data_IF_337912667542
#
_entry.id   IF_337912667542
#
_cell.length_a   1.000
_cell.length_b   1.000
_cell.length_c   1.000
_cell.angle_alpha   90.00
_cell.angle_beta   90.00
_cell.angle_gamma   90.00
#
_symmetry.space_group_name_H-M   'P 1'
#
loop_
_entity.id
_entity.type
_entity.pdbx_description
1 polymer ?
#
# COMPACT_ATOMS: atom_id res chain seq x y z
N UNK A 1 9.01 31.07 11.16
CA UNK A 1 9.27 30.39 9.45
C UNK A 1 8.87 29.06 10.12
N UNK A 2 7.69 28.51 9.70
CA UNK A 2 7.42 27.22 10.51
C UNK A 2 8.35 26.38 9.87
N UNK A 3 8.57 24.82 10.82
CA UNK A 3 9.57 24.32 10.55
C UNK A 3 9.50 23.83 9.36
N UNK A 4 10.44 23.38 8.36
CA UNK A 4 10.42 22.69 7.43
C UNK A 4 10.40 21.00 7.52
N UNK A 5 9.55 20.60 6.84
CA UNK A 5 8.76 19.32 6.68
C UNK A 5 9.68 18.17 7.01
N UNK A 6 10.02 17.53 7.12
CA UNK A 6 11.36 16.29 7.11
C UNK A 6 10.85 14.83 6.76
N UNK A 7 9.97 14.52 5.91
CA UNK A 7 9.51 13.43 5.56
C UNK A 7 10.27 12.03 6.22
N UNK A 8 9.67 10.84 7.23
CA UNK A 8 9.29 9.52 8.03
C UNK A 8 9.63 8.53 6.87
N UNK A 9 10.94 7.83 6.29
CA UNK A 9 10.84 7.11 5.51
C UNK A 9 11.14 5.59 5.73
N UNK A 10 10.30 4.57 5.68
CA UNK A 10 11.49 3.04 5.71
C UNK A 10 11.44 2.79 4.32
N UNK A 11 12.40 2.02 4.55
CA UNK A 11 13.03 1.29 3.63
C UNK A 11 12.78 0.02 3.53
N UNK A 12 12.56 -0.82 3.11
CA UNK A 12 13.21 -2.66 2.81
C UNK A 12 14.01 -2.64 1.73
N UNK A 13 15.42 -3.16 1.72
CA UNK A 13 16.31 -3.04 1.09
C UNK A 13 16.58 -4.85 1.20
N UNK A 14 16.77 -4.97 -0.37
CA UNK A 14 17.38 -6.63 -0.56
C UNK A 14 19.00 -6.53 -0.20
N UNK A 15 19.24 -7.86 0.56
CA UNK A 15 20.45 -7.78 1.02
C UNK A 15 21.50 -8.03 0.11
N UNK A 16 21.11 -8.57 -1.01
CA UNK A 16 22.32 -8.63 -2.37
C UNK A 16 22.68 -7.69 -3.65
N UNK A 17 21.69 -6.56 -3.48
CA UNK A 17 21.56 -5.95 -4.48
C UNK A 17 21.34 -4.40 -3.60
N UNK A 18 20.26 -4.15 -3.14
CA UNK A 18 20.18 -2.59 -2.90
C UNK A 18 20.75 -1.78 -1.31
N UNK A 19 20.82 -3.19 -0.70
CA UNK A 19 21.23 -2.79 0.39
C UNK A 19 23.34 -3.15 0.53
N UNK A 20 23.42 -3.30 -0.77
CA UNK A 20 25.39 -3.33 -0.63
C UNK A 20 25.29 -2.06 -1.47
N UNK A 21 24.32 -1.53 -2.34
CA UNK A 21 24.59 -0.40 -3.28
C UNK A 21 24.09 0.82 -2.03
N UNK A 22 23.70 0.53 -1.27
CA UNK A 22 23.29 1.59 -0.13
C UNK A 22 24.84 1.59 0.79
N UNK A 23 25.42 0.40 1.01
CA UNK A 23 26.75 0.58 1.72
C UNK A 23 27.69 1.37 0.99
N UNK A 24 27.61 0.32 -0.66
CA UNK A 24 28.68 1.66 -1.68
C UNK A 24 28.21 3.29 -1.59
N UNK A 25 26.94 3.91 -1.55
CA UNK A 25 27.03 5.37 -1.51
C UNK A 25 27.59 5.71 -0.01
N UNK A 26 27.62 5.13 0.89
CA UNK A 26 28.38 5.04 2.38
C UNK A 26 29.86 5.30 2.35
N UNK A 27 30.28 4.03 1.51
CA UNK A 27 31.70 4.30 1.32
C UNK A 27 31.91 5.22 0.23
N UNK A 28 31.31 5.15 -1.17
CA UNK A 28 32.23 6.41 -1.57
C UNK A 28 31.02 8.16 -1.17
N UNK A 29 30.82 8.23 -0.16
CA UNK A 29 30.44 9.20 0.49
C UNK A 29 29.55 10.60 -0.78
N UNK A 30 28.58 9.45 -1.29
CA UNK A 30 27.32 10.12 -2.01
C UNK A 30 26.67 10.83 -0.78
N UNK A 31 26.09 11.70 -0.74
CA UNK A 31 25.66 12.47 0.09
C UNK A 31 23.90 12.15 -0.66
N UNK A 32 22.99 12.37 0.39
CA UNK A 32 21.54 11.98 0.47
C UNK A 32 20.32 12.70 1.79
N UNK A 33 19.37 12.37 1.27
CA UNK A 33 18.65 13.30 2.77
C UNK A 33 18.62 11.76 3.55
N UNK A 34 19.01 12.30 4.94
CA UNK A 34 18.90 11.55 5.82
C UNK A 34 17.41 11.18 6.90
N UNK A 35 16.43 10.82 5.68
CA UNK A 35 14.93 10.65 5.92
C UNK A 35 14.65 9.16 6.12
N UNK A 36 15.67 8.58 5.48
CA UNK A 36 14.75 7.06 4.95
C UNK A 36 16.00 6.01 6.32
N UNK A 37 15.06 5.38 7.02
CA UNK A 37 15.63 4.08 8.00
C UNK A 37 15.40 3.03 6.95
N UNK A 38 16.36 2.13 7.63
CA UNK A 38 16.44 0.65 6.65
C UNK A 38 16.14 -0.38 7.29
N UNK A 39 14.88 -1.26 6.56
CA UNK A 39 15.10 -2.50 7.27
C UNK A 39 15.75 -3.50 6.10
N UNK A 40 17.04 -4.53 6.65
CA UNK A 40 17.61 -5.48 5.52
C UNK A 40 16.72 -6.51 5.54
N UNK A 41 16.22 -6.98 4.13
CA UNK A 41 15.76 -8.05 4.03
C UNK A 41 16.34 -8.94 2.67
N UNK A 42 16.26 -10.08 3.36
CA UNK A 42 17.28 -11.16 2.31
C UNK A 42 17.05 -10.92 0.35
N UNK A 43 15.45 -11.06 0.35
CA UNK A 43 15.23 -10.84 -0.83
C UNK A 43 13.98 -9.58 -1.35
N UNK A 44 13.65 -8.13 -2.42
CA UNK A 44 12.66 -7.72 -2.16
C UNK A 44 10.89 -8.68 -2.29
N UNK A 45 11.00 -10.16 -2.63
CA UNK A 45 9.68 -10.58 -2.63
C UNK A 45 9.71 -11.14 -0.96
N UNK A 46 10.52 -10.57 -0.04
CA UNK A 46 10.14 -11.00 1.41
C UNK A 46 9.37 -9.45 1.84
N UNK A 47 9.10 -8.68 1.29
CA UNK A 47 8.26 -7.25 1.77
C UNK A 47 6.90 -8.15 1.30
N UNK A 48 6.40 -8.12 2.26
CA UNK A 48 4.47 -8.13 2.55
C UNK A 48 4.06 -6.95 2.25
N UNK A 49 2.74 -7.14 1.82
CA UNK A 49 1.82 -6.02 1.85
C UNK A 49 1.22 -5.24 3.37
N UNK A 50 1.16 -6.34 4.05
CA UNK A 50 1.06 -6.44 5.66
C UNK A 50 2.31 -5.45 6.30
N UNK A 51 3.62 -5.47 5.65
CA UNK A 51 4.65 -4.49 6.24
C UNK A 51 4.22 -3.05 6.09
N UNK A 52 3.69 -2.71 4.61
CA UNK A 52 3.68 -1.29 3.96
C UNK A 52 2.54 -0.97 4.43
N UNK A 53 1.31 -1.80 4.98
CA UNK A 53 -0.16 -0.91 5.43
C UNK A 53 0.54 -0.77 7.15
N UNK A 54 1.16 -1.52 7.52
CA UNK A 54 1.65 -1.13 9.41
C UNK A 54 2.59 -0.15 9.35
N UNK A 55 3.50 -0.04 7.65
CA UNK A 55 4.10 1.20 8.22
C UNK A 55 3.45 2.77 7.96
N UNK A 56 2.43 3.09 7.33
CA UNK A 56 1.59 3.71 7.23
C UNK A 56 0.50 3.81 8.20
N UNK A 57 0.00 3.19 8.91
CA UNK A 57 -0.40 3.07 10.46
C UNK A 57 0.16 3.22 11.34
N UNK A 58 1.40 3.18 11.64
CA UNK A 58 2.32 3.65 12.35
C UNK A 58 2.58 5.44 12.23
N UNK A 59 2.17 5.83 10.77
CA UNK A 59 2.37 7.25 10.07
C UNK A 59 3.68 7.57 9.59
N UNK A 60 4.22 6.93 9.00
CA UNK A 60 5.20 6.83 8.20
C UNK A 60 4.71 7.81 6.85
N UNK A 61 5.57 8.36 6.41
CA UNK A 61 5.50 9.42 4.65
C UNK A 61 5.42 8.45 3.84
N UNK A 62 6.53 7.67 4.13
CA UNK A 62 6.72 7.22 2.40
C UNK A 62 7.12 5.84 2.89
N UNK A 63 7.18 4.52 2.02
CA UNK A 63 7.53 3.08 1.88
C UNK A 63 8.30 2.91 0.39
N UNK A 64 9.54 2.71 0.88
CA UNK A 64 10.75 2.48 -0.30
C UNK A 64 10.70 0.84 0.08
N UNK A 65 11.24 0.32 -1.37
CA UNK A 65 11.55 -1.21 -1.50
C UNK A 65 12.87 -0.98 -2.41
N UNK A 66 13.68 -1.35 -2.01
CA UNK A 66 14.76 -1.67 -3.17
C UNK A 66 15.20 -3.09 -3.40
N UNK A 67 15.26 -3.60 -4.63
CA UNK A 67 15.56 -4.87 -5.28
C UNK A 67 16.82 -4.77 -5.99
N UNK A 68 16.94 -6.12 -5.94
CA UNK A 68 17.79 -6.34 -7.43
C UNK A 68 17.27 -6.27 -8.65
N UNK A 69 17.65 -5.83 -9.86
CA UNK A 69 17.05 -5.72 -11.68
C UNK A 69 16.39 -7.07 -11.79
N UNK A 70 15.02 -6.56 -12.67
CA UNK A 70 14.29 -7.59 -13.02
C UNK A 70 15.71 -8.66 -13.98
N UNK A 71 15.22 -10.02 -13.78
CA UNK A 71 16.30 -10.90 -14.40
C UNK A 71 17.64 -11.35 -13.29
N UNK A 72 18.24 -10.20 -12.53
CA UNK A 72 19.53 -10.22 -12.21
C UNK A 72 19.05 -10.53 -10.01
N UNK A 73 17.94 -11.12 -9.96
CA UNK A 73 17.94 -11.69 -8.72
C UNK A 73 18.29 -12.79 -8.29
N UNK A 74 19.10 -12.73 -7.06
CA UNK A 74 19.69 -13.67 -6.28
C UNK A 74 19.70 -14.90 -6.22
N UNK A 75 17.85 -14.62 -5.78
CA UNK A 75 17.08 -15.91 -5.67
C UNK A 75 16.27 -16.60 -7.08
N UNK A 76 16.85 -17.87 -7.26
CA UNK A 76 16.10 -18.33 -8.84
C UNK A 76 14.52 -17.96 -8.88
N UNK A 77 13.87 -18.18 -7.42
CA UNK A 77 12.45 -17.84 -7.47
C UNK A 77 11.90 -16.50 -7.81
N UNK A 78 12.75 -15.52 -7.97
CA UNK A 78 12.76 -14.13 -8.60
C UNK A 78 11.98 -13.33 -7.99
N UNK A 79 11.86 -13.50 -7.06
CA UNK A 79 10.62 -12.80 -5.61
C UNK A 79 10.63 -11.14 -5.79
N UNK A 80 11.75 -10.61 -6.57
CA UNK A 80 11.66 -9.40 -6.90
C UNK A 80 10.48 -8.91 -8.16
N UNK A 81 9.76 -9.73 -9.07
CA UNK A 81 8.61 -9.83 -10.10
C UNK A 81 7.26 -9.48 -9.15
N UNK A 82 7.49 -10.63 -7.88
CA UNK A 82 6.10 -10.81 -6.80
C UNK A 82 6.30 -9.16 -6.31
N UNK A 83 7.45 -8.82 -5.90
CA UNK A 83 7.44 -7.64 -5.32
C UNK A 83 7.34 -5.79 -6.05
N UNK A 84 7.00 -6.45 -7.28
CA UNK A 84 6.40 -5.53 -8.51
C UNK A 84 5.15 -5.77 -8.64
N UNK A 85 4.40 -6.87 -8.38
CA UNK A 85 3.27 -7.20 -8.57
C UNK A 85 2.68 -6.67 -7.53
N UNK A 86 3.20 -7.03 -6.28
CA UNK A 86 3.01 -6.94 -4.46
C UNK A 86 2.59 -4.90 -4.80
N UNK A 87 3.69 -4.31 -5.29
CA UNK A 87 3.81 -2.85 -5.64
C UNK A 87 2.82 -2.15 -5.97
N UNK A 88 2.07 -2.24 -7.25
CA UNK A 88 1.29 -1.87 -7.76
C UNK A 88 0.14 -2.50 -7.57
N UNK A 89 -0.26 -3.47 -6.86
CA UNK A 89 -1.63 -3.88 -6.31
C UNK A 89 -1.77 -3.06 -4.97
N UNK A 90 -0.62 -2.85 -3.98
CA UNK A 90 -0.45 -2.28 -2.81
C UNK A 90 -0.75 -0.50 -3.02
N UNK A 91 -0.28 0.36 -4.41
CA UNK A 91 -0.71 1.11 -4.93
C UNK A 91 -1.94 1.49 -4.84
N UNK A 92 -2.98 0.37 -5.68
CA UNK A 92 -4.12 0.56 -5.92
C UNK A 92 -4.96 0.45 -4.43
N UNK A 93 -4.18 -0.07 -3.72
CA UNK A 93 -5.21 -0.23 -2.49
C UNK A 93 -4.86 1.03 -1.55
N UNK A 94 -3.74 1.54 -1.42
CA UNK A 94 -3.74 2.94 -1.21
C UNK A 94 -4.35 4.09 -1.06
N UNK A 95 -4.55 4.04 -2.82
CA UNK A 95 -5.80 5.16 -3.31
C UNK A 95 -7.04 4.62 -2.64
N UNK A 96 -7.59 3.23 -2.47
CA UNK A 96 -8.94 3.52 -2.14
C UNK A 96 -9.06 3.97 -0.63
N UNK A 97 -7.72 4.02 -0.12
CA UNK A 97 -7.68 4.60 1.51
C UNK A 97 -7.83 5.97 1.42
N UNK A 98 -7.17 6.68 0.40
CA UNK A 98 -6.74 8.50 0.51
C UNK A 98 -5.37 8.49 0.73
N UNK A 99 -4.71 7.25 0.75
CA UNK A 99 -3.37 7.65 0.81
C UNK A 99 -2.26 7.51 -0.71
N UNK A 100 -1.54 8.43 -1.32
CA UNK A 100 -1.17 8.98 -2.50
C UNK A 100 -0.54 7.91 -3.13
N UNK A 101 -0.46 7.38 -3.93
CA UNK A 101 0.78 5.84 -4.24
C UNK A 101 1.88 6.30 -4.66
N UNK A 102 2.35 7.16 -5.12
CA UNK A 102 3.57 8.06 -4.88
C UNK A 102 4.14 7.28 -3.60
N UNK A 103 3.66 7.40 -2.61
CA UNK A 103 4.35 7.22 -1.28
C UNK A 103 4.52 5.68 -0.83
N UNK A 104 4.28 5.15 -1.86
CA UNK A 104 5.06 3.38 -2.03
C UNK A 104 5.44 3.21 -3.28
N UNK A 105 7.04 3.14 -3.38
CA UNK A 105 8.29 3.03 -4.56
C UNK A 105 8.82 1.62 -4.55
N UNK A 106 8.74 1.26 -5.17
CA UNK A 106 9.59 -0.12 -5.65
C UNK A 106 10.80 1.16 -7.05
N UNK A 107 12.01 0.81 -6.63
CA UNK A 107 13.39 0.78 -7.31
C UNK A 107 14.42 -0.21 -7.22
N UNK A 108 15.26 -0.37 -8.69
CA UNK A 108 16.14 -1.07 -8.52
C UNK A 108 17.58 -0.81 -8.56
N UNK A 109 18.42 -1.19 -8.36
CA UNK A 109 19.98 -0.71 -7.51
C UNK A 109 20.51 -2.01 -7.43
N UNK A 110 21.49 -1.91 -8.14
CA UNK A 110 22.61 -3.00 -8.00
C UNK A 110 23.57 -2.88 -7.14
N UNK A 111 24.47 -3.76 -6.43
CA UNK A 111 24.88 -3.78 -5.75
C UNK A 111 26.64 -2.21 -5.94
N UNK A 112 26.91 -2.37 -7.29
CA UNK A 112 27.57 -1.51 -7.98
C UNK A 112 27.09 0.17 -7.98
N UNK A 113 25.62 0.27 -7.60
CA UNK A 113 24.93 1.19 -8.12
C UNK A 113 24.94 2.28 -6.68
N UNK A 114 25.54 2.52 -5.97
CA UNK A 114 26.04 3.70 -4.88
C UNK A 114 25.65 5.28 -5.31
N UNK A 115 26.12 5.58 -6.19
CA UNK A 115 25.31 7.05 -6.94
C UNK A 115 23.71 7.14 -7.45
N UNK A 116 23.13 5.68 -7.76
CA UNK A 116 21.70 5.74 -8.54
C UNK A 116 21.41 5.78 -6.97
N UNK A 117 21.69 4.68 -6.51
CA UNK A 117 21.25 5.02 -4.48
C UNK A 117 20.78 6.21 -4.28
N UNK A 118 21.73 7.12 -4.03
CA UNK A 118 22.09 8.11 -3.15
C UNK A 118 20.84 8.70 -4.26
N UNK A 119 20.83 9.22 -5.67
CA UNK A 119 19.49 9.94 -5.82
C UNK A 119 18.63 9.57 -5.99
N UNK A 120 17.77 7.94 -6.66
CA UNK A 120 16.44 7.27 -5.87
C UNK A 120 16.09 7.93 -4.49
N UNK A 121 16.84 7.90 -3.58
CA UNK A 121 16.45 8.00 -2.11
C UNK A 121 16.47 9.54 -2.49
N UNK A 122 17.71 10.63 -2.59
CA UNK A 122 16.68 11.98 -2.86
C UNK A 122 15.70 12.66 -3.27
N UNK A 123 16.04 11.87 -4.87
CA UNK A 123 14.50 11.85 -5.45
C UNK A 123 12.90 11.52 -5.34
N UNK A 124 12.79 10.37 -4.12
CA UNK A 124 12.00 10.05 -3.15
C UNK A 124 11.56 11.05 -2.11
N UNK A 125 12.32 11.12 -1.71
CA UNK A 125 12.25 12.52 -0.73
C UNK A 125 12.19 13.86 -1.33
N UNK A 126 12.56 14.07 -2.40
CA UNK A 126 11.85 15.17 -2.90
C UNK A 126 10.16 15.23 -3.19
N UNK A 127 10.09 14.27 -3.49
CA UNK A 127 8.63 13.85 -4.04
C UNK A 127 7.74 14.10 -2.54
N UNK A 128 8.19 12.91 -1.82
CA UNK A 128 7.45 13.23 -0.60
C UNK A 128 7.50 14.50 0.30
N UNK A 129 8.25 15.56 0.09
CA UNK A 129 8.29 17.02 0.23
C UNK A 129 6.86 17.81 0.01
N UNK A 130 6.78 17.65 -1.49
CA UNK A 130 5.65 18.03 -2.40
C UNK A 130 4.24 17.69 -2.04
N UNK A 131 4.44 16.20 -1.37
CA UNK A 131 3.27 15.48 -1.03
C UNK A 131 2.81 15.69 0.46
N UNK A 132 3.70 16.61 1.16
CA UNK A 132 3.93 16.57 2.78
C UNK A 132 3.56 16.02 3.54
N UNK A 133 3.45 16.02 4.77
CA UNK A 133 2.80 14.88 5.69
C UNK A 133 1.94 14.32 5.45
N UNK A 134 1.81 12.70 5.65
CA UNK A 134 0.68 12.11 5.21
C UNK A 134 -0.76 12.04 6.23
N UNK A 135 -1.46 12.27 6.48
CA UNK A 135 -3.32 11.99 7.09
C UNK A 135 -4.28 11.08 6.68
N UNK A 136 -3.19 9.78 6.57
CA UNK A 136 -3.74 8.44 6.52
C UNK A 136 -4.80 7.91 7.36
N UNK A 137 -6.13 7.65 7.00
CA UNK A 137 -7.26 7.43 8.27
C UNK A 137 -7.04 6.22 8.60
N UNK A 138 -6.53 5.87 10.18
CA UNK A 138 -6.57 4.57 10.82
C UNK A 138 -7.15 3.99 10.74
N UNK A 139 -8.63 4.17 10.73
CA UNK A 139 -10.49 3.50 10.57
C UNK A 139 -9.38 2.68 8.61
N UNK A 140 -9.73 3.54 7.74
CA UNK A 140 -9.40 3.17 6.10
C UNK A 140 -7.85 1.71 6.19
N UNK A 141 -7.40 2.28 7.23
CA UNK A 141 -5.90 1.53 6.71
C UNK A 141 -6.20 -0.10 7.45
N UNK A 142 -6.46 0.08 9.01
CA UNK A 142 -7.57 -0.81 9.80
C UNK A 142 -8.39 -1.89 9.13
N UNK A 143 -9.45 -1.21 8.22
CA UNK A 143 -10.09 -1.88 7.27
C UNK A 143 -9.41 -2.99 5.96
N UNK A 144 -8.27 -1.96 5.31
CA UNK A 144 -7.40 -3.22 4.64
C UNK A 144 -6.93 -4.13 5.15
N UNK A 145 -6.04 -3.81 6.39
CA UNK A 145 -5.14 -4.92 6.92
C UNK A 145 -5.84 -6.33 7.64
N UNK A 146 -7.60 -5.81 8.14
CA UNK A 146 -8.36 -6.95 8.22
C UNK A 146 -8.41 -8.16 6.82
N UNK A 147 -8.81 -7.24 6.00
CA UNK A 147 -9.45 -8.05 4.55
C UNK A 147 -8.38 -8.18 3.92
N UNK A 148 -6.61 -8.01 4.08
CA UNK A 148 -5.87 -8.53 3.91
C UNK A 148 -5.51 -9.65 3.69
N UNK A 149 -5.61 -11.14 4.29
CA UNK A 149 -6.06 -12.38 3.99
C UNK A 149 -6.75 -12.93 2.76
N UNK A 150 -7.89 -12.27 2.79
CA UNK A 150 -8.84 -12.31 1.50
C UNK A 150 -7.90 -12.00 0.39
N UNK A 151 -7.63 -10.70 0.54
CA UNK A 151 -6.98 -9.76 -0.78
C UNK A 151 -5.48 -10.55 -1.55
N UNK A 152 -4.74 -11.59 -0.42
CA UNK A 152 -3.78 -11.73 -1.20
C UNK A 152 -4.68 -13.25 -1.43
N UNK A 153 -5.29 -14.01 -1.50
CA UNK A 153 -6.37 -14.96 -1.59
C UNK A 153 -6.47 -14.92 -3.21
N UNK A 154 -7.02 -13.33 -3.70
CA UNK A 154 -7.65 -13.18 -4.55
C UNK A 154 -6.64 -12.99 -5.99
N UNK A 155 -5.26 -12.29 -4.92
CA UNK A 155 -4.25 -12.16 -5.61
C UNK A 155 -3.35 -12.96 -6.21
N UNK A 156 -3.69 -14.40 -5.42
CA UNK A 156 -3.11 -15.56 -5.79
C UNK A 156 -3.35 -15.79 -6.57
N UNK A 157 -5.35 -16.80 -6.61
CA UNK A 157 -5.88 -17.04 -7.75
C UNK A 157 -6.44 -16.05 -8.57
N UNK A 158 -6.74 -14.43 -8.96
CA UNK A 158 -6.88 -14.35 -9.99
C UNK A 158 -6.05 -12.99 -10.54
N UNK A 159 -5.13 -12.93 -9.78
CA UNK A 159 -4.44 -11.62 -10.39
C UNK A 159 -2.96 -11.58 -10.62
N UNK A 160 -2.29 -12.99 -10.26
CA UNK A 160 -0.85 -13.37 -9.92
C UNK A 160 -0.83 -13.35 -11.41
N UNK A 161 0.33 -12.58 -11.91
CA UNK A 161 0.87 -12.13 -13.64
C UNK A 161 2.42 -12.63 -13.46
N UNK A 162 3.30 -13.04 -14.45
CA UNK A 162 4.23 -12.95 -15.18
C UNK A 162 4.86 -12.24 -16.22
N UNK A 163 5.44 -11.23 -16.36
CA UNK A 163 5.94 -10.54 -17.60
C UNK A 163 6.94 -10.59 -17.44
N UNK A 164 8.02 -10.31 -18.79
CA UNK A 164 9.59 -9.97 -18.99
C UNK A 164 9.78 -8.55 -18.48
N UNK A 165 8.80 -7.81 -19.03
CA UNK A 165 9.31 -6.40 -18.97
C UNK A 165 8.67 -5.51 -17.10
N UNK A 166 8.98 -4.13 -17.29
CA UNK A 166 8.31 -3.37 -16.18
C UNK A 166 7.04 -3.10 -17.50
N UNK A 167 7.19 -2.61 -17.87
CA UNK A 167 5.82 -1.59 -18.90
C UNK A 167 4.74 -3.16 -19.21
N UNK A 168 4.64 -4.20 -19.21
CA UNK A 168 4.23 -5.28 -18.96
C UNK A 168 2.98 -5.19 -17.89
N UNK A 169 4.18 -5.01 -16.64
CA UNK A 169 3.14 -5.23 -15.92
C UNK A 169 2.30 -3.45 -15.66
N UNK A 170 2.85 -2.83 -15.95
CA UNK A 170 2.49 -1.21 -15.96
C UNK A 170 1.18 -1.40 -16.56
N UNK A 171 0.80 -1.79 -17.66
CA UNK A 171 -0.39 -1.91 -18.93
C UNK A 171 -1.06 -2.52 -18.10
N UNK A 172 -0.69 -3.83 -17.80
CA UNK A 172 -1.48 -4.60 -16.85
C UNK A 172 -2.36 -4.05 -15.72
N UNK A 173 -1.41 -3.51 -14.72
CA UNK A 173 -2.06 -2.99 -13.68
C UNK A 173 -2.80 -1.20 -14.09
N UNK A 174 -3.02 -1.04 -15.15
CA UNK A 174 -4.03 0.15 -15.65
C UNK A 174 -4.89 -0.05 -16.34
N UNK A 175 -5.14 -1.51 -17.04
CA UNK A 175 -5.86 -2.02 -17.81
C UNK A 175 -7.31 -1.75 -17.26
N UNK A 176 -8.51 -1.25 -17.80
CA UNK A 176 -9.81 -1.22 -17.75
C UNK A 176 -10.20 -2.47 -17.20
N UNK A 177 -9.67 -3.67 -17.62
CA UNK A 177 -10.20 -5.32 -17.06
C UNK A 177 -9.19 -5.61 -16.28
N UNK A 178 -7.85 -5.09 -15.75
CA UNK A 178 -7.91 -5.28 -14.09
C UNK A 178 -8.40 -4.21 -13.11
N UNK A 179 -9.03 -3.29 -13.75
CA UNK A 179 -9.47 -2.24 -12.83
C UNK A 179 -11.01 -2.81 -12.67
N UNK A 180 -11.85 -3.32 -13.26
CA UNK A 180 -13.01 -3.48 -12.94
C UNK A 180 -12.85 -4.97 -12.20
N UNK A 181 -12.17 -5.91 -11.99
CA UNK A 181 -11.60 -6.95 -11.78
C UNK A 181 -11.46 -6.82 -10.40
N UNK A 182 -10.71 -5.54 -9.73
CA UNK A 182 -10.04 -4.80 -8.65
C UNK A 182 -11.71 -4.59 -8.14
N UNK A 183 -12.14 -3.86 -8.52
CA UNK A 183 -13.24 -3.45 -8.07
C UNK A 183 -14.06 -4.08 -7.64
N UNK A 184 -14.53 -5.50 -8.37
CA UNK A 184 -15.84 -6.18 -8.41
C UNK A 184 -15.22 -7.64 -7.18
N UNK A 185 -13.50 -7.76 -6.97
CA UNK A 185 -13.22 -8.24 -6.47
C UNK A 185 -12.92 -7.74 -5.09
N UNK A 186 -11.93 -6.88 -4.80
CA UNK A 186 -11.64 -5.98 -3.26
C UNK A 186 -12.10 -4.84 -3.27
N UNK A 187 -12.57 -4.20 -4.10
CA UNK A 187 -13.12 -2.71 -3.53
C UNK A 187 -14.84 -2.66 -3.02
N UNK A 188 -15.32 -3.66 -3.57
CA UNK A 188 -16.32 -3.79 -2.94
C UNK A 188 -16.41 -4.51 -1.20
N UNK A 189 -15.74 -5.01 -1.14
CA UNK A 189 -15.33 -5.96 0.01
C UNK A 189 -14.78 -5.02 1.31
N UNK A 190 -13.37 -4.09 0.73
CA UNK A 190 -12.78 -3.28 1.57
C UNK A 190 -13.75 -1.92 1.71
N UNK A 191 -15.25 -1.65 1.33
CA UNK A 191 -15.92 -1.08 1.59
C UNK A 191 -16.72 -1.83 2.69
N UNK A 192 -16.94 -2.81 2.73
CA UNK A 192 -17.80 -3.57 3.74
C UNK A 192 -16.46 -3.88 5.16
N UNK A 193 -16.00 -3.91 4.72
CA UNK A 193 -14.63 -3.92 5.88
C UNK A 193 -14.48 -2.83 6.72
N UNK A 194 -15.00 -1.44 5.84
CA UNK A 194 -14.70 -0.07 6.23
C UNK A 194 -15.79 0.15 7.79
N UNK A 195 -16.88 -0.30 6.73
CA UNK A 195 -18.13 -0.39 7.69
C UNK A 195 -18.19 -0.52 8.67
N UNK A 196 -17.62 -2.39 8.51
CA UNK A 196 -17.73 -3.08 9.77
C UNK A 196 -16.58 -2.44 11.05
N UNK A 197 -15.35 -2.01 10.47
CA UNK A 197 -14.50 -1.33 11.25
C UNK A 197 -15.13 -0.13 12.33
N UNK A 198 -15.78 0.23 11.52
CA UNK A 198 -16.45 1.50 11.73
C UNK A 198 -17.79 1.38 12.97
N UNK A 199 -18.78 0.32 12.79
CA UNK A 199 -19.85 0.18 13.89
C UNK A 199 -18.70 -0.81 14.81
N UNK A 200 -17.85 -1.50 14.73
CA UNK A 200 -16.81 -1.94 15.86
C UNK A 200 -16.99 -0.28 17.26
N UNK A 201 -16.81 0.77 16.97
CA UNK A 201 -16.49 1.80 17.66
C UNK A 201 -17.57 2.01 18.30
N UNK A 202 -19.02 2.58 17.66
CA UNK A 202 -20.23 3.03 17.80
C UNK A 202 -21.23 2.76 16.70
N UNK A 203 -22.82 2.30 17.22
CA UNK A 203 -23.65 2.12 15.93
C UNK A 203 -23.92 3.98 16.06
N UNK A 204 -24.33 3.55 14.14
CA UNK A 204 -24.16 4.79 13.48
C UNK A 204 -25.20 4.21 12.63
N UNK A 205 -25.94 5.71 11.83
CA UNK A 205 -27.18 5.50 10.80
C UNK A 205 -26.35 5.98 9.46
N UNK A 206 -27.18 5.63 8.35
CA UNK A 206 -26.34 5.54 6.49
C UNK A 206 -25.84 6.71 6.84
N UNK A 207 -26.25 7.91 7.16
CA UNK A 207 -25.76 8.89 7.03
C UNK A 207 -24.65 9.47 7.24
N UNK A 208 -24.04 9.37 8.56
CA UNK A 208 -23.06 9.10 9.30
C UNK A 208 -21.84 8.13 8.63
N UNK A 209 -22.58 6.89 8.72
CA UNK A 209 -21.78 6.29 7.63
C UNK A 209 -20.87 6.33 6.18
N UNK A 210 -21.93 7.50 5.67
CA UNK A 210 -21.92 7.37 4.47
C UNK A 210 -20.92 9.12 4.23
N UNK A 211 -21.00 9.49 5.52
CA UNK A 211 -19.82 10.77 5.50
C UNK A 211 -18.33 10.88 6.11
N UNK A 212 -18.12 9.48 7.07
CA UNK A 212 -17.12 9.06 7.52
C UNK A 212 -16.28 8.47 6.87
N UNK A 213 -16.53 7.66 6.10
CA UNK A 213 -16.09 7.23 5.08
C UNK A 213 -16.25 7.66 3.93
N UNK A 214 -16.50 8.68 3.44
CA UNK A 214 -16.30 9.60 1.95
C UNK A 214 -16.95 8.78 0.97
N UNK A 215 -18.21 8.16 1.03
CA UNK A 215 -18.70 7.58 0.34
C UNK A 215 -20.23 8.11 -0.28
N UNK A 216 -20.99 8.27 -1.46
CA UNK A 216 -22.33 8.22 -1.30
C UNK A 216 -23.41 7.78 -0.46
N UNK A 217 -24.34 7.88 -0.17
CA UNK A 217 -25.26 7.42 0.50
C UNK A 217 -26.08 6.13 -0.25
N UNK A 218 -26.64 5.88 -1.65
CA UNK A 218 -26.23 4.86 -2.06
C UNK A 218 -25.54 3.91 -1.69
N UNK A 219 -24.24 4.04 -2.08
CA UNK A 219 -23.04 3.16 -1.83
C UNK A 219 -23.20 2.91 -0.34
N UNK A 220 -23.32 3.64 0.61
CA UNK A 220 -23.44 3.25 1.98
C UNK A 220 -25.08 1.87 1.95
N UNK A 221 -25.79 2.59 1.03
CA UNK A 221 -26.43 1.62 1.39
C UNK A 221 -26.53 0.34 0.84
N UNK A 222 -26.08 0.23 -0.20
CA UNK A 222 -25.60 -1.10 -1.13
C UNK A 222 -24.79 -1.72 0.00
N UNK A 223 -23.92 -1.37 0.28
CA UNK A 223 -22.79 -1.95 1.24
C UNK A 223 -23.26 -2.44 2.77
N UNK A 224 -24.51 -1.70 3.24
CA UNK A 224 -25.03 -2.26 4.36
C UNK A 224 -26.09 -3.29 4.49
N UNK A 225 -26.42 -3.07 3.51
CA UNK A 225 -27.64 -4.00 2.93
C UNK A 225 -27.17 -5.62 2.61
N UNK A 226 -25.90 -5.67 1.93
CA UNK A 226 -24.57 -6.75 1.86
C UNK A 226 -24.86 -7.25 3.06
N UNK A 227 -24.29 -6.77 3.56
CA UNK A 227 -23.54 -6.44 5.20
C UNK A 227 -24.28 -7.68 5.95
N UNK A 228 -25.92 -6.81 6.00
CA UNK A 228 -26.79 -7.07 7.13
C UNK A 228 -26.81 -8.82 6.45
N UNK A 229 -27.43 -9.01 5.08
CA UNK A 229 -27.55 -10.14 4.47
C UNK A 229 -26.19 -11.29 5.30
N UNK A 230 -25.41 -10.90 5.31
CA UNK A 230 -24.09 -12.21 6.01
C UNK A 230 -24.04 -12.03 7.14
N UNK A 231 -24.94 -11.03 7.97
CA UNK A 231 -25.03 -11.09 9.03
C UNK A 231 -23.67 -10.43 10.03
N UNK A 232 -23.56 -9.43 9.17
CA UNK A 232 -22.22 -8.73 9.83
C UNK A 232 -22.50 -7.49 10.63
N UNK A 233 -23.69 -7.39 10.35
CA UNK A 233 -24.35 -5.64 10.74
C UNK A 233 -26.03 -6.13 11.01
N UNK A 234 -26.33 -4.95 11.94
CA UNK A 234 -28.01 -5.48 12.30
C UNK A 234 -28.25 -3.50 12.38
N UNK A 235 -30.01 -4.06 12.24
CA UNK A 235 -30.24 -2.37 12.27
C UNK A 235 -31.51 -2.29 12.99
N UNK A 236 -31.15 -1.31 13.58
CA UNK A 236 -31.98 -1.21 15.09
C UNK A 236 -33.55 -0.28 14.57
N UNK A 237 -34.27 -0.49 14.26
CA UNK A 237 -35.62 0.00 13.67
C UNK A 237 -36.01 1.44 14.34
N UNK A 238 -35.95 1.19 15.47
CA UNK A 238 -36.18 2.13 17.05
C UNK A 238 -35.02 3.51 17.01
N UNK A 239 -34.07 3.28 16.78
CA UNK A 239 -32.84 4.54 16.40
C UNK A 239 -32.12 4.93 15.11
N UNK A 240 -32.81 3.61 14.42
CA UNK A 240 -32.50 3.77 12.58
C UNK A 240 -31.20 4.04 12.79
N UNK A 241 -30.29 3.23 13.63
CA UNK A 241 -29.30 2.58 13.45
C UNK A 241 -28.51 1.57 12.77
N UNK A 242 -27.48 0.98 12.32
CA UNK A 242 -26.62 0.23 12.15
C UNK A 242 -25.67 -0.34 13.64
N UNK A 243 -25.32 -1.61 13.91
CA UNK A 243 -24.93 -1.73 14.91
C UNK A 243 -24.11 -3.10 14.06
N UNK A 244 -22.77 -3.33 15.18
CA UNK A 244 -22.62 -4.60 14.50
C UNK A 244 -23.18 -5.82 14.90
N UNK A 245 -23.22 -7.02 14.13
CA UNK A 245 -24.15 -8.22 14.51
C UNK A 245 -23.51 -8.72 15.58
#
# INVERSE_FOLDING_TARGET
MQPEFKPRILGFLCNWCSYAGADLAGVSRYQYPPSMKIIRVMCSGRVDLEFVLRAFSNGIDGVFIGGCWLGECHYVTEGNYDALSMMHLGKKLLERVGVHPDRLRLEWVSASQGMRYAEVVSDFTGRLKELGPQDASKLKLEAIRKLLPYIKLVEREKLRVRFESMAQYEEFFASEALNSLFDELIADKLAISQIVVLLQQQALSPGEIADALGMTPSQAAKHLNSSARQRLVTFDDREKRYALA
#
